data_IF_966600971316
#
_entry.id   IF_966600971316
#
_cell.length_a   1.000
_cell.length_b   1.000
_cell.length_c   1.000
_cell.angle_alpha   90.00
_cell.angle_beta   90.00
_cell.angle_gamma   90.00
#
_symmetry.space_group_name_H-M   'P 1'
#
loop_
_entity.id
_entity.type
_entity.pdbx_description
1 polymer ?
#
# COMPACT_ATOMS: atom_id res chain seq x y z
N UNK A 1 -7.74 -42.38 20.67
CA UNK A 1 -7.82 -41.55 19.54
C UNK A 1 -6.88 -42.12 18.54
N UNK A 2 -7.58 -42.10 17.13
CA UNK A 2 -7.05 -42.12 16.02
C UNK A 2 -6.52 -41.01 14.98
N UNK A 3 -5.59 -40.55 14.41
CA UNK A 3 -5.75 -39.46 13.67
C UNK A 3 -5.24 -39.98 12.05
N UNK A 4 -5.70 -39.62 11.32
CA UNK A 4 -6.15 -40.04 10.08
C UNK A 4 -4.88 -39.31 9.78
N UNK A 5 -3.92 -40.19 9.02
CA UNK A 5 -2.52 -39.74 8.51
C UNK A 5 -2.29 -38.88 7.02
N UNK A 6 -3.88 -38.80 6.68
CA UNK A 6 -3.89 -38.23 5.54
C UNK A 6 -4.70 -36.91 5.29
N UNK A 7 -5.86 -36.66 6.28
CA UNK A 7 -6.67 -35.06 6.40
C UNK A 7 -6.22 -35.00 7.76
N UNK A 8 -5.24 -35.72 8.93
CA UNK A 8 -4.95 -35.22 10.28
C UNK A 8 -6.61 -35.06 11.38
N UNK A 9 -8.02 -35.38 10.68
CA UNK A 9 -8.56 -35.44 11.22
C UNK A 9 -9.23 -36.44 12.41
N UNK A 10 -9.05 -36.53 13.98
CA UNK A 10 -9.37 -36.87 14.87
C UNK A 10 -10.13 -37.80 14.88
N UNK A 11 -10.07 -39.12 15.12
CA UNK A 11 -11.30 -40.33 15.45
C UNK A 11 -11.53 -41.40 16.53
N UNK A 12 -12.74 -41.64 17.02
CA UNK A 12 -12.76 -42.42 17.76
C UNK A 12 -12.23 -43.73 17.39
N UNK A 13 -11.44 -44.51 18.54
CA UNK A 13 -10.90 -45.50 18.34
C UNK A 13 -11.75 -47.43 17.85
N UNK A 14 -12.63 -46.58 18.15
CA UNK A 14 -13.48 -47.80 17.87
C UNK A 14 -13.57 -48.14 15.98
N UNK A 15 -13.03 -46.68 15.46
CA UNK A 15 -13.48 -46.41 13.73
C UNK A 15 -12.26 -46.99 13.14
N UNK A 16 -12.50 -47.95 12.03
CA UNK A 16 -11.45 -48.36 11.12
C UNK A 16 -11.09 -47.74 9.78
N UNK A 17 -12.60 -46.89 9.23
CA UNK A 17 -11.69 -45.85 8.39
C UNK A 17 -12.03 -44.13 8.68
N UNK A 18 -11.58 -43.48 8.51
CA UNK A 18 -11.55 -41.84 8.50
C UNK A 18 -13.16 -41.43 7.89
N UNK A 19 -13.83 -40.67 8.72
CA UNK A 19 -15.45 -40.66 8.05
C UNK A 19 -15.22 -39.26 6.95
N UNK A 20 -14.39 -38.55 7.14
CA UNK A 20 -13.71 -37.77 6.01
C UNK A 20 -13.51 -37.72 4.42
N UNK A 21 -12.45 -38.97 4.71
CA UNK A 21 -11.53 -39.07 3.49
C UNK A 21 -11.34 -40.52 3.33
N UNK A 22 -12.30 -41.43 3.80
CA UNK A 22 -12.23 -42.48 3.68
C UNK A 22 -11.21 -44.03 3.51
N UNK A 23 -10.30 -43.27 3.77
CA UNK A 23 -8.67 -43.58 4.43
C UNK A 23 -8.75 -44.84 5.33
N UNK A 24 -8.05 -45.89 5.20
CA UNK A 24 -8.47 -46.59 6.83
C UNK A 24 -7.42 -46.05 7.56
N UNK A 25 -8.23 -46.47 8.91
CA UNK A 25 -6.82 -45.51 10.33
C UNK A 25 -6.04 -46.65 10.63
N UNK A 26 -4.91 -46.35 11.30
CA UNK A 26 -3.97 -47.12 11.69
C UNK A 26 -4.34 -47.23 12.87
N UNK A 27 -3.30 -47.98 14.29
CA UNK A 27 -3.74 -48.10 15.32
C UNK A 27 -3.73 -47.33 16.21
N UNK A 28 -4.59 -47.13 17.25
CA UNK A 28 -4.68 -45.81 18.38
C UNK A 28 -3.02 -45.11 18.65
N UNK A 29 -3.31 -44.08 19.05
CA UNK A 29 -2.12 -43.21 19.33
C UNK A 29 -2.31 -43.82 20.84
N UNK A 30 -0.76 -43.75 21.61
CA UNK A 30 -0.28 -43.66 22.75
C UNK A 30 -1.32 -42.62 23.51
N UNK A 31 -0.75 -42.56 25.05
CA UNK A 31 -1.31 -41.80 25.70
C UNK A 31 -1.01 -40.30 25.61
N UNK A 32 0.79 -40.49 25.30
CA UNK A 32 1.80 -39.90 25.33
C UNK A 32 1.62 -39.27 23.81
N UNK A 33 1.24 -39.68 23.08
CA UNK A 33 1.36 -39.09 20.94
C UNK A 33 -0.01 -38.33 21.24
N UNK A 34 -0.84 -38.98 22.11
CA UNK A 34 -2.53 -38.17 22.01
C UNK A 34 -2.16 -36.86 22.69
N UNK A 35 -1.14 -36.26 23.75
CA UNK A 35 -1.12 -35.39 24.66
C UNK A 35 0.10 -34.41 23.53
N UNK A 36 0.81 -34.91 22.50
CA UNK A 36 1.41 -34.41 21.88
C UNK A 36 1.23 -33.56 20.97
N UNK A 37 -0.07 -34.19 20.28
CA UNK A 37 -0.98 -33.95 19.50
C UNK A 37 -2.07 -32.97 19.68
N UNK A 38 -2.44 -33.23 20.78
CA UNK A 38 -3.01 -31.79 21.56
C UNK A 38 -2.32 -30.88 21.73
N UNK A 39 -1.37 -30.73 22.40
CA UNK A 39 -0.23 -29.81 22.40
C UNK A 39 0.50 -29.05 21.44
N UNK A 40 0.70 -29.52 20.11
CA UNK A 40 0.60 -29.02 18.43
C UNK A 40 -0.42 -28.53 18.17
N UNK A 41 -1.69 -29.23 18.22
CA UNK A 41 -3.24 -28.44 18.07
C UNK A 41 -2.88 -26.95 19.04
N UNK A 42 -2.82 -27.54 19.86
CA UNK A 42 -3.21 -26.14 20.74
C UNK A 42 -2.32 -24.86 20.50
N UNK A 43 -0.79 -25.23 20.11
CA UNK A 43 0.03 -24.08 19.76
C UNK A 43 -0.16 -23.38 18.63
N UNK A 44 -0.68 -24.41 17.44
CA UNK A 44 -1.25 -24.21 16.00
C UNK A 44 -2.46 -22.83 16.17
N UNK A 45 -3.26 -23.31 17.01
CA UNK A 45 -4.31 -22.38 17.70
C UNK A 45 -4.11 -21.26 17.59
N UNK A 46 -3.27 -21.34 18.76
CA UNK A 46 -2.72 -20.02 19.65
C UNK A 46 -1.79 -19.16 18.59
N UNK A 47 -0.76 -20.04 17.76
CA UNK A 47 -0.06 -19.32 16.78
C UNK A 47 -0.87 -18.54 15.64
N UNK A 48 -2.25 -19.47 15.20
CA UNK A 48 -3.62 -18.71 14.47
C UNK A 48 -4.07 -17.61 14.78
N UNK A 49 -4.52 -17.96 16.85
CA UNK A 49 -4.74 -16.70 17.44
C UNK A 49 -4.29 -15.06 16.88
N UNK A 50 -2.70 -15.33 17.40
CA UNK A 50 -2.04 -14.71 17.03
C UNK A 50 -2.02 -13.97 15.97
N UNK A 51 -2.29 -14.69 14.59
CA UNK A 51 -1.63 -14.10 13.35
C UNK A 51 -2.94 -13.37 13.05
N UNK A 52 -4.40 -13.78 13.76
CA UNK A 52 -5.57 -13.31 13.26
C UNK A 52 -5.59 -11.38 14.02
N UNK A 53 -4.36 -11.63 14.74
CA UNK A 53 -4.31 -10.29 15.12
C UNK A 53 -3.47 -9.34 14.79
N UNK A 54 -2.55 -9.60 13.41
CA UNK A 54 -2.06 -8.87 12.41
C UNK A 54 -2.80 -7.91 11.46
N UNK A 55 -3.73 -8.38 11.86
CA UNK A 55 -5.10 -7.09 11.06
C UNK A 55 -5.58 -6.25 12.24
N UNK A 56 -5.03 -6.24 13.92
CA UNK A 56 -5.71 -5.39 14.45
C UNK A 56 -5.24 -3.89 14.38
N UNK A 57 -6.28 -2.89 13.93
CA UNK A 57 -6.06 -1.52 13.87
C UNK A 57 -6.12 -0.85 15.20
N UNK A 58 -4.73 -0.40 15.70
CA UNK A 58 -4.42 -0.15 17.22
C UNK A 58 -5.14 1.47 17.02
N UNK A 59 -4.88 2.04 18.55
CA UNK A 59 -5.39 3.15 18.81
C UNK A 59 -4.40 4.62 17.65
N UNK A 60 -3.21 4.08 18.00
CA UNK A 60 -2.21 4.66 16.94
C UNK A 60 -2.33 5.20 15.52
N UNK A 61 -2.68 3.93 15.18
CA UNK A 61 -2.97 3.74 13.50
C UNK A 61 -4.04 4.42 13.00
N UNK A 62 -5.49 4.71 14.46
CA UNK A 62 -6.09 5.41 13.43
C UNK A 62 -5.71 6.62 13.56
N UNK A 63 -5.15 6.86 14.33
CA UNK A 63 -4.12 8.81 14.31
C UNK A 63 -3.66 9.18 13.54
N UNK A 64 -3.06 7.81 13.41
CA UNK A 64 -1.66 8.00 12.47
C UNK A 64 -2.82 8.46 10.62
N UNK A 65 -4.09 7.29 10.68
CA UNK A 65 -4.57 7.10 9.57
C UNK A 65 -5.17 8.25 9.27
N UNK A 66 -5.77 8.83 10.19
CA UNK A 66 -6.58 10.44 10.12
C UNK A 66 -5.50 11.52 9.72
N UNK A 67 -4.71 11.45 10.56
CA UNK A 67 -3.53 12.66 9.80
C UNK A 67 -3.24 12.46 8.40
N UNK A 68 -3.03 11.10 8.47
CA UNK A 68 -2.82 10.52 6.29
C UNK A 68 -3.75 11.30 5.81
N UNK A 69 -5.09 11.18 5.92
CA UNK A 69 -6.49 11.83 5.54
C UNK A 69 -5.71 13.29 5.08
N UNK A 70 -5.74 14.08 6.27
CA UNK A 70 -5.58 15.16 6.44
C UNK A 70 -4.67 15.73 5.14
N UNK A 71 -2.91 15.06 5.36
CA UNK A 71 -2.10 15.31 4.39
C UNK A 71 -2.21 14.99 2.63
N UNK A 72 -3.26 13.82 3.02
CA UNK A 72 -4.11 12.89 1.39
C UNK A 72 -4.13 14.84 0.98
N UNK A 73 -5.58 15.00 1.75
CA UNK A 73 -6.52 16.72 1.36
C UNK A 73 -5.41 17.44 0.57
N UNK A 74 -4.49 18.03 1.61
CA UNK A 74 -3.68 18.83 1.48
C UNK A 74 -2.48 18.74 0.42
N UNK A 75 -2.65 17.49 -0.03
CA UNK A 75 -1.29 17.05 -1.27
C UNK A 75 -2.32 17.46 -2.54
N UNK A 76 -3.49 16.95 -2.34
CA UNK A 76 -4.39 17.32 -3.53
C UNK A 76 -4.64 18.52 -3.89
N UNK A 77 -4.98 19.20 -3.13
CA UNK A 77 -5.01 21.18 -2.95
C UNK A 77 -3.86 21.20 -3.60
N UNK A 78 -2.76 20.66 -2.79
CA UNK A 78 -1.74 21.37 -3.74
C UNK A 78 -1.19 21.30 -4.97
N UNK A 79 -1.56 20.05 -5.41
CA UNK A 79 -1.44 19.48 -6.55
C UNK A 79 -2.66 20.61 -7.84
N UNK A 80 -3.95 20.56 -7.55
CA UNK A 80 -4.80 21.18 -8.13
C UNK A 80 -4.13 22.69 -8.26
N UNK A 81 -3.81 23.18 -6.86
CA UNK A 81 -4.01 24.53 -7.58
C UNK A 81 -2.52 24.61 -8.60
N UNK A 82 -1.26 24.01 -8.17
CA UNK A 82 0.24 23.81 -8.98
C UNK A 82 -0.34 24.16 -10.12
N UNK A 83 -1.08 22.65 -10.79
CA UNK A 83 -1.88 22.35 -11.99
C UNK A 83 -2.26 23.47 -12.74
N UNK A 84 -3.31 24.26 -11.75
CA UNK A 84 -4.26 25.43 -12.59
C UNK A 84 -3.05 26.59 -12.58
N UNK A 85 -2.11 26.68 -12.26
CA UNK A 85 -1.38 27.72 -11.81
C UNK A 85 0.04 27.96 -13.09
N UNK A 86 -0.06 26.56 -13.27
CA UNK A 86 1.01 25.72 -14.85
C UNK A 86 0.60 26.25 -15.99
N UNK A 87 -1.18 25.73 -15.99
CA UNK A 87 -1.75 25.71 -17.42
C UNK A 87 -2.23 27.09 -17.59
N UNK A 88 -2.64 27.98 -16.38
CA UNK A 88 -2.38 29.75 -16.90
C UNK A 88 -1.02 29.96 -17.76
N UNK A 89 0.06 29.73 -16.91
CA UNK A 89 1.22 30.11 -17.69
C UNK A 89 1.50 29.50 -18.94
N UNK A 90 1.15 28.30 -19.17
CA UNK A 90 0.86 27.70 -20.66
C UNK A 90 -0.06 27.98 -21.65
N UNK A 91 -0.99 28.82 -21.61
CA UNK A 91 -2.07 29.45 -22.29
C UNK A 91 -1.77 30.95 -22.35
N UNK A 92 -0.87 31.82 -21.62
CA UNK A 92 -0.88 32.89 -21.47
C UNK A 92 0.87 32.61 -23.00
N UNK A 93 1.30 32.08 -22.45
CA UNK A 93 2.91 32.01 -23.62
C UNK A 93 2.20 31.34 -24.88
N UNK A 94 1.41 30.13 -24.99
CA UNK A 94 0.43 30.25 -26.51
C UNK A 94 0.07 31.68 -26.77
N UNK A 95 -0.59 32.48 -25.74
CA UNK A 95 -1.29 33.31 -26.64
C UNK A 95 -0.07 34.14 -27.05
N UNK A 96 0.96 35.14 -26.18
CA UNK A 96 2.09 35.77 -26.71
C UNK A 96 2.64 35.05 -28.17
N UNK A 97 2.66 33.73 -28.21
CA UNK A 97 3.05 33.17 -29.47
C UNK A 97 1.86 33.18 -30.74
N UNK A 98 1.41 33.49 -30.73
CA UNK A 98 0.06 33.55 -31.79
C UNK A 98 -0.05 35.22 -31.90
N UNK A 99 0.10 36.12 -30.92
CA UNK A 99 -0.16 37.62 -30.93
C UNK A 99 1.64 37.73 -31.53
N UNK A 100 2.57 37.48 -31.47
CA UNK A 100 3.76 37.25 -32.31
C UNK A 100 4.04 36.95 -33.57
N UNK A 101 3.46 35.56 -33.56
CA UNK A 101 3.31 35.21 -34.65
C UNK A 101 2.44 36.23 -35.58
N UNK A 102 1.51 36.65 -35.89
CA UNK A 102 0.69 38.03 -35.93
C UNK A 102 1.41 38.82 -36.32
N UNK A 103 2.39 39.68 -35.71
CA UNK A 103 2.81 40.87 -35.73
C UNK A 103 4.05 40.13 -36.93
N UNK A 104 4.44 39.44 -37.09
CA UNK A 104 5.35 38.70 -38.98
C UNK A 104 6.70 38.80 -38.01
N UNK A 105 7.27 39.07 -36.33
CA UNK A 105 8.37 38.57 -35.43
C UNK A 105 8.10 37.49 -35.01
N UNK A 106 8.64 36.09 -35.26
CA UNK A 106 7.93 34.76 -33.99
C UNK A 106 9.07 34.73 -33.19
N UNK A 107 10.12 35.23 -33.70
CA UNK A 107 11.40 35.40 -32.77
C UNK A 107 11.57 36.43 -31.82
N UNK A 108 10.54 37.63 -31.93
CA UNK A 108 10.71 38.38 -30.82
C UNK A 108 10.33 38.04 -29.59
N UNK A 109 9.30 36.89 -29.08
CA UNK A 109 8.76 36.22 -27.98
C UNK A 109 9.68 35.90 -27.39
N UNK A 110 10.70 34.93 -28.46
CA UNK A 110 11.58 33.64 -27.98
C UNK A 110 12.96 34.91 -27.58
N UNK A 111 12.67 35.01 -26.32
CA UNK A 111 13.92 35.61 -25.47
C UNK A 111 15.34 34.13 -26.19
N UNK A 112 16.35 34.63 -26.51
CA UNK A 112 17.24 34.08 -27.01
C UNK A 112 18.03 33.35 -25.58
N UNK A 113 17.68 32.32 -25.20
CA UNK A 113 18.56 31.22 -24.18
C UNK A 113 19.60 31.20 -24.66
N UNK A 114 20.70 32.38 -23.85
CA UNK A 114 22.01 31.96 -23.97
C UNK A 114 23.09 30.60 -23.61
N UNK A 115 23.10 29.66 -24.31
CA UNK A 115 23.61 28.12 -23.78
C UNK A 115 24.42 28.46 -22.74
N UNK A 116 25.18 29.57 -22.58
CA UNK A 116 26.45 29.52 -21.73
C UNK A 116 26.21 29.88 -20.65
N UNK A 117 25.35 30.41 -20.14
CA UNK A 117 24.78 30.50 -19.09
C UNK A 117 23.84 29.79 -17.99
N UNK A 118 24.35 29.12 -16.93
CA UNK A 118 23.36 28.24 -16.09
C UNK A 118 21.87 28.76 -16.38
N UNK A 119 21.09 27.76 -16.36
CA UNK A 119 19.85 28.32 -16.72
C UNK A 119 18.89 28.27 -15.07
N UNK A 120 18.58 29.71 -14.42
CA UNK A 120 18.14 29.80 -13.15
C UNK A 120 16.28 29.06 -13.36
N UNK A 121 16.52 27.77 -12.28
CA UNK A 121 15.41 27.43 -12.27
C UNK A 121 14.05 28.53 -12.51
N UNK A 122 12.87 28.23 -13.46
CA UNK A 122 11.67 29.21 -13.45
C UNK A 122 10.57 28.35 -12.62
N UNK A 123 9.73 29.47 -12.62
CA UNK A 123 8.54 29.06 -12.06
C UNK A 123 8.02 28.46 -12.05
N UNK A 124 7.47 27.68 -13.58
CA UNK A 124 7.40 26.76 -14.17
C UNK A 124 8.00 25.55 -13.75
N UNK A 125 9.36 25.33 -13.70
CA UNK A 125 10.14 24.18 -13.27
C UNK A 125 9.89 23.75 -11.84
N UNK A 126 9.43 25.20 -10.67
CA UNK A 126 9.45 25.14 -9.55
C UNK A 126 7.94 24.02 -9.34
N UNK A 127 6.82 24.24 -10.20
CA UNK A 127 5.57 23.98 -10.34
C UNK A 127 5.22 22.65 -10.85
N UNK A 128 6.34 22.63 -11.93
CA UNK A 128 6.34 21.45 -12.48
C UNK A 128 6.90 20.16 -11.45
N UNK A 129 8.14 20.55 -10.87
CA UNK A 129 8.43 19.94 -9.52
C UNK A 129 7.52 19.74 -8.40
N UNK A 130 6.84 20.62 -7.85
CA UNK A 130 5.60 20.77 -6.91
C UNK A 130 4.26 19.49 -7.37
N UNK A 131 4.00 19.47 -8.82
CA UNK A 131 3.40 18.95 -9.25
C UNK A 131 3.36 17.01 -9.06
N UNK A 132 4.68 16.91 -9.14
CA UNK A 132 5.39 15.68 -9.04
C UNK A 132 5.24 15.14 -7.58
N UNK A 133 6.01 16.20 -6.83
CA UNK A 133 6.25 16.17 -5.40
C UNK A 133 4.42 15.60 -4.99
N UNK A 134 3.42 16.52 -5.27
CA UNK A 134 1.98 16.12 -4.77
C UNK A 134 1.53 14.77 -5.19
N UNK A 135 1.93 14.44 -6.48
CA UNK A 135 1.57 13.14 -6.88
C UNK A 135 2.31 12.32 -6.12
N UNK A 136 3.19 11.85 -5.73
CA UNK A 136 4.54 11.04 -5.14
C UNK A 136 3.56 11.48 -3.56
N UNK A 137 3.74 12.66 -3.06
CA UNK A 137 2.35 12.63 -1.32
C UNK A 137 0.60 11.76 -1.79
N UNK A 138 0.66 11.79 -2.79
CA UNK A 138 -0.79 11.46 -2.63
C UNK A 138 -1.01 10.32 -2.45
N UNK A 139 -0.21 9.38 -3.76
CA UNK A 139 0.05 8.10 -3.66
C UNK A 139 0.72 7.26 -2.24
N UNK A 140 1.38 7.65 -1.93
CA UNK A 140 2.42 7.01 -0.53
C UNK A 140 0.96 7.54 0.32
N UNK A 141 0.50 8.73 0.43
CA UNK A 141 -0.72 8.75 1.90
C UNK A 141 -1.91 8.20 1.53
N UNK A 142 -1.81 7.72 0.25
CA UNK A 142 -3.18 6.48 -0.40
C UNK A 142 -3.13 5.20 0.27
N UNK A 143 -1.54 4.90 0.06
CA UNK A 143 -1.46 3.44 0.28
C UNK A 143 -1.03 3.41 2.19
N UNK A 144 -0.47 4.00 2.68
CA UNK A 144 -0.43 4.43 3.73
C UNK A 144 -1.93 4.05 4.66
N UNK A 145 -2.42 5.24 4.58
CA UNK A 145 -4.03 5.51 4.85
C UNK A 145 -4.63 3.90 4.95
N UNK A 146 -5.14 3.34 3.71
CA UNK A 146 -5.75 2.16 3.32
C UNK A 146 -5.24 1.38 4.09
N UNK A 147 -3.73 0.66 4.14
CA UNK A 147 -3.02 0.17 5.07
C UNK A 147 -2.96 0.12 6.76
N UNK A 148 -3.09 1.66 6.95
CA UNK A 148 -3.60 1.93 8.54
C UNK A 148 -4.69 1.47 9.16
N UNK A 149 -6.13 1.88 8.07
CA UNK A 149 -7.53 1.76 8.55
C UNK A 149 -7.68 0.75 7.75
N UNK A 150 -7.24 -0.11 6.73
CA UNK A 150 -8.26 -1.47 6.28
C UNK A 150 -7.07 -2.48 5.81
N UNK A 151 -6.44 -2.66 7.16
CA UNK A 151 -5.34 -3.67 6.36
C UNK A 151 -5.53 -5.14 5.72
N UNK A 152 -6.79 -5.72 6.28
CA UNK A 152 -7.69 -7.06 5.62
C UNK A 152 -7.93 -6.47 4.32
N UNK A 153 -8.27 -5.57 4.06
CA UNK A 153 -8.98 -4.87 3.21
C UNK A 153 -7.78 -4.80 1.71
N UNK A 154 -7.08 -4.68 2.36
CA UNK A 154 -5.61 -4.59 1.00
C UNK A 154 -4.93 -5.69 1.09
N UNK A 155 -4.62 -6.59 2.09
CA UNK A 155 -4.60 -8.06 2.03
C UNK A 155 -5.56 -9.06 0.99
N UNK A 156 -6.29 -8.74 1.30
CA UNK A 156 -7.46 -9.64 0.46
C UNK A 156 -7.80 -9.11 -0.77
N UNK A 157 -7.28 -8.13 -1.49
CA UNK A 157 -7.02 -7.73 -2.60
C UNK A 157 -5.65 -7.81 -3.52
N UNK A 158 -4.59 -7.87 -2.72
CA UNK A 158 -3.34 -8.21 -2.87
C UNK A 158 -3.47 -9.44 -3.02
N UNK A 159 -4.32 -10.33 -2.43
CA UNK A 159 -3.95 -12.03 -2.47
C UNK A 159 -4.96 -12.32 -3.35
N UNK A 160 -5.90 -11.43 -4.03
CA UNK A 160 -7.25 -11.98 -4.84
C UNK A 160 -6.77 -13.11 -5.51
N UNK A 161 -6.10 -12.91 -7.16
CA UNK A 161 -5.55 -13.58 -7.55
C UNK A 161 -5.01 -15.21 -6.90
N UNK A 162 -4.18 -14.96 -6.34
CA UNK A 162 -4.03 -16.90 -5.10
C UNK A 162 -5.89 -16.99 -5.04
N UNK A 163 -5.94 -16.46 -4.46
CA UNK A 163 -7.68 -16.93 -3.84
C UNK A 163 -8.38 -17.08 -5.07
N UNK A 164 -8.67 -16.69 -5.95
CA UNK A 164 -8.91 -17.91 -6.88
C UNK A 164 -8.64 -18.68 -7.75
N UNK A 165 -7.24 -18.79 -7.72
CA UNK A 165 -6.64 -19.94 -8.04
C UNK A 165 -6.02 -21.14 -7.14
N UNK A 166 -6.74 -21.31 -5.95
CA UNK A 166 -6.42 -22.22 -4.41
C UNK A 166 -7.57 -22.44 -3.73
N UNK A 167 -8.62 -21.62 -3.49
CA UNK A 167 -10.18 -21.36 -3.17
C UNK A 167 -9.46 -22.00 -1.19
N UNK A 168 -8.33 -21.10 -0.82
CA UNK A 168 -7.72 -21.49 0.55
C UNK A 168 -7.55 -19.60 0.79
N UNK A 169 -8.18 -19.79 1.92
CA UNK A 169 -7.84 -18.44 3.21
C UNK A 169 -6.39 -18.36 3.05
N UNK A 170 -5.39 -17.49 2.40
CA UNK A 170 -3.81 -17.40 2.73
C UNK A 170 -3.79 -16.81 3.92
N UNK A 171 -3.25 -16.64 5.09
CA UNK A 171 -2.40 -16.27 5.96
C UNK A 171 -1.05 -15.63 5.52
N UNK A 172 -1.12 -14.24 6.32
CA UNK A 172 0.18 -13.61 5.43
C UNK A 172 1.20 -14.34 6.01
N UNK A 173 2.38 -14.33 5.77
CA UNK A 173 3.74 -15.00 5.99
C UNK A 173 4.90 -13.74 6.53
N UNK A 174 5.16 -14.50 8.11
CA UNK A 174 5.79 -13.48 8.62
C UNK A 174 6.85 -12.12 7.91
N UNK A 175 7.46 -12.81 6.78
CA UNK A 175 8.07 -11.55 5.51
C UNK A 175 7.02 -10.47 5.25
N UNK A 176 5.79 -10.89 4.52
CA UNK A 176 4.91 -10.29 4.55
C UNK A 176 4.12 -9.13 5.28
N UNK A 177 3.94 -9.39 6.41
CA UNK A 177 3.47 -8.49 7.51
C UNK A 177 4.52 -7.89 8.18
N UNK A 178 5.72 -7.89 7.68
CA UNK A 178 7.31 -6.98 8.45
C UNK A 178 6.99 -5.94 6.87
N UNK A 179 6.14 -6.48 6.25
CA UNK A 179 6.50 -5.59 4.52
C UNK A 179 5.33 -4.70 4.62
N UNK A 180 3.96 -5.01 5.07
CA UNK A 180 2.79 -4.01 4.75
C UNK A 180 3.23 -3.29 6.59
N UNK A 181 3.87 -3.80 7.54
CA UNK A 181 4.29 -2.78 8.50
C UNK A 181 5.46 -1.59 8.15
N UNK A 182 6.43 -2.08 7.45
CA UNK A 182 7.42 -0.80 6.50
C UNK A 182 6.58 0.13 5.67
N UNK A 183 5.88 -0.63 4.76
CA UNK A 183 4.81 0.22 3.70
C UNK A 183 4.14 0.90 4.56
N UNK A 184 3.10 0.33 5.97
CA UNK A 184 1.99 1.44 6.73
C UNK A 184 2.75 2.69 7.16
N UNK A 185 3.91 2.52 8.02
CA UNK A 185 4.62 3.50 8.89
C UNK A 185 5.39 4.89 7.76
N UNK A 186 6.18 3.49 7.11
CA UNK A 186 7.62 4.00 5.85
C UNK A 186 6.83 4.86 4.73
N UNK A 187 5.43 4.48 4.16
CA UNK A 187 4.59 4.95 3.17
C UNK A 187 4.21 6.64 3.51
N UNK A 188 3.92 6.50 5.06
CA UNK A 188 3.50 7.60 5.78
C UNK A 188 4.48 8.76 5.67
N UNK A 189 5.59 8.08 6.60
CA UNK A 189 6.90 9.24 6.72
C UNK A 189 7.34 9.80 4.85
N UNK A 190 7.39 9.04 3.55
CA UNK A 190 7.43 9.23 2.67
C UNK A 190 6.62 10.29 2.23
N UNK A 191 5.08 10.29 2.31
CA UNK A 191 4.48 10.83 2.03
C UNK A 191 5.06 12.66 3.02
N UNK A 192 4.68 12.77 3.94
CA UNK A 192 5.12 13.41 4.28
C UNK A 192 6.01 14.56 4.32
N UNK A 193 7.59 13.54 3.96
CA UNK A 193 8.79 14.04 2.92
C UNK A 193 8.54 14.89 1.55
N UNK A 194 7.61 13.99 0.91
CA UNK A 194 6.98 14.61 -0.59
C UNK A 194 6.46 15.82 -0.26
N UNK A 195 5.12 16.10 0.53
CA UNK A 195 4.48 16.70 0.70
C UNK A 195 4.72 18.17 1.39
N UNK A 196 6.05 18.21 2.44
CA UNK A 196 6.61 19.20 2.88
C UNK A 196 8.02 19.65 1.32
N UNK A 197 8.57 18.93 0.55
CA UNK A 197 8.97 19.44 -0.24
C UNK A 197 8.18 19.84 -2.00
N UNK A 198 7.11 19.39 -1.73
CA UNK A 198 6.47 20.02 -2.75
C UNK A 198 5.83 21.49 -2.13
N UNK A 199 5.88 21.17 -0.83
CA UNK A 199 5.03 23.02 -0.07
C UNK A 199 6.09 24.01 -0.51
N UNK A 200 7.49 23.84 0.40
CA UNK A 200 9.06 24.06 -0.27
C UNK A 200 9.45 24.47 -1.69
N UNK A 201 8.77 23.63 -2.61
CA UNK A 201 8.95 24.02 -3.84
C UNK A 201 7.83 25.06 -4.35
N UNK A 202 6.99 24.81 -4.03
CA UNK A 202 5.70 26.23 -4.24
C UNK A 202 5.57 27.42 -3.87
N UNK A 203 5.90 27.53 -2.39
CA UNK A 203 6.75 29.07 -1.79
C UNK A 203 7.79 29.77 -2.18
#
# INVERSE_FOLDING_TARGET
MKICKRCGTPQNDTRFFCIDCGRPLGKSLSAEDAERYERDIKEKMDAAADRADVFHVSRTDKILGIIGIVGLIAACILFSVSQTELNHMDRAFKEALREAAMAGDPFSAIEIVDPTKPRQPSRADDLDNTVKGAIFAIAFFLESCTLLLFPRFIWSWRTLGDRLQYAEELTPSAYAEKMMEFSKYGGFVIGCIALAYSAWMYF
#
